data_IF_816509382668
#
_entry.id   IF_816509382668
#
_cell.length_a   1.000
_cell.length_b   1.000
_cell.length_c   1.000
_cell.angle_alpha   90.00
_cell.angle_beta   90.00
_cell.angle_gamma   90.00
#
_symmetry.space_group_name_H-M   'P 1'
#
loop_
_entity.id
_entity.type
_entity.pdbx_description
1 polymer ?
#
# COMPACT_ATOMS: atom_id res chain seq x y z
N UNK A 1 8.81 3.84 -7.78
CA UNK A 1 8.57 4.04 -5.91
C UNK A 1 7.85 3.10 -5.37
N UNK A 2 8.54 3.04 -4.54
CA UNK A 2 8.11 2.08 -3.51
C UNK A 2 6.92 2.54 -2.15
N UNK A 3 6.15 1.92 -1.77
CA UNK A 3 5.16 2.65 -1.44
C UNK A 3 4.77 1.91 0.20
N UNK A 4 4.75 2.36 1.45
CA UNK A 4 4.66 1.85 2.48
C UNK A 4 2.80 2.21 2.66
N UNK A 5 2.80 0.80 3.12
CA UNK A 5 1.18 1.40 3.76
C UNK A 5 0.50 0.24 4.66
N UNK A 6 0.38 1.07 5.85
CA UNK A 6 0.12 0.44 7.45
C UNK A 6 -1.26 0.60 7.49
N UNK A 7 -1.73 -0.01 8.53
CA UNK A 7 -2.94 0.60 9.16
C UNK A 7 -3.72 -0.40 8.43
N UNK A 8 -3.53 -1.52 7.30
CA UNK A 8 -4.31 -2.14 6.69
C UNK A 8 -5.65 -2.90 7.11
N UNK A 9 -6.76 -3.11 7.42
CA UNK A 9 -7.12 -3.88 7.28
C UNK A 9 -7.59 -5.45 6.91
N UNK A 10 -7.35 -6.06 7.76
CA UNK A 10 -6.90 -7.90 7.87
C UNK A 10 -7.84 -8.72 6.41
N UNK A 11 -8.98 -7.72 6.30
CA UNK A 11 -9.99 -8.52 5.55
C UNK A 11 -9.52 -7.94 3.70
N UNK A 12 -8.59 -6.84 3.68
CA UNK A 12 -8.29 -5.86 2.78
C UNK A 12 -7.81 -7.15 1.65
N UNK A 13 -7.97 -7.24 0.71
CA UNK A 13 -7.06 -8.04 -0.44
C UNK A 13 -5.91 -6.80 -1.54
N UNK A 14 -5.16 -7.67 -1.85
CA UNK A 14 -4.19 -7.31 -3.07
C UNK A 14 -5.05 -6.38 -4.13
N UNK A 15 -5.60 -7.29 -4.65
CA UNK A 15 -6.25 -6.59 -5.71
C UNK A 15 -7.08 -5.42 -5.53
N UNK A 16 -7.80 -5.23 -4.04
CA UNK A 16 -8.44 -3.86 -3.41
C UNK A 16 -7.49 -3.34 -3.38
N UNK A 17 -6.25 -3.05 -3.17
CA UNK A 17 -4.84 -2.10 -2.71
C UNK A 17 -5.27 -1.25 -4.14
N UNK A 18 -4.45 -3.04 -5.05
CA UNK A 18 -4.14 -2.38 -6.43
C UNK A 18 -4.87 -1.33 -7.19
N UNK A 19 -6.13 -1.49 -6.96
CA UNK A 19 -7.29 -0.69 -7.94
C UNK A 19 -7.13 0.40 -6.93
N UNK A 20 -7.08 0.59 -5.26
CA UNK A 20 -7.03 2.18 -5.14
C UNK A 20 -6.23 3.34 -5.55
N UNK A 21 -5.11 1.76 -5.65
CA UNK A 21 -3.69 3.01 -6.35
C UNK A 21 -3.35 3.44 -7.91
N UNK A 22 -4.60 2.02 -8.36
CA UNK A 22 -4.12 2.40 -10.24
C UNK A 22 -5.47 3.50 -10.21
N UNK A 23 -5.82 4.48 -9.41
CA UNK A 23 -6.31 5.35 -9.76
C UNK A 23 -5.61 6.70 -9.91
N UNK A 24 -4.40 6.88 -9.14
CA UNK A 24 -3.35 7.34 -9.37
C UNK A 24 -2.04 7.42 -10.76
N UNK A 25 -2.00 6.24 -11.30
CA UNK A 25 -1.01 6.01 -12.24
C UNK A 25 -0.83 3.86 -11.94
N UNK A 26 0.15 3.95 -12.87
CA UNK A 26 0.51 2.77 -13.07
C UNK A 26 0.61 1.75 -11.78
N UNK A 27 0.56 0.38 -11.58
CA UNK A 27 0.74 -0.25 -10.90
C UNK A 27 1.99 -1.08 -10.69
N UNK A 28 2.87 -1.04 -10.68
CA UNK A 28 3.96 -2.45 -10.86
C UNK A 28 3.99 -3.56 -9.99
N UNK A 29 3.93 -3.40 -8.74
CA UNK A 29 2.88 -4.52 -7.84
C UNK A 29 2.28 -3.73 -6.28
N UNK A 30 1.35 -4.86 -6.23
CA UNK A 30 1.30 -4.89 -4.92
C UNK A 30 1.48 -6.29 -3.95
N UNK A 31 2.17 -6.16 -2.42
CA UNK A 31 2.17 -7.20 -2.00
C UNK A 31 1.64 -6.59 -0.17
N UNK A 32 0.60 -7.69 -0.15
CA UNK A 32 0.08 -7.39 1.77
C UNK A 32 1.29 -8.10 2.41
N UNK A 33 1.63 -8.23 3.15
CA UNK A 33 2.41 -8.51 4.33
C UNK A 33 1.58 -9.58 5.19
N UNK A 34 1.75 -10.98 5.20
CA UNK A 34 0.72 -12.05 6.00
C UNK A 34 2.31 -12.52 6.93
N UNK A 35 1.26 -13.02 8.17
CA UNK A 35 1.92 -14.33 9.14
C UNK A 35 1.85 -15.47 8.52
N UNK A 36 3.32 -15.96 8.66
CA UNK A 36 3.62 -17.52 8.15
C UNK A 36 2.91 -18.49 8.83
N UNK A 37 2.71 -18.14 10.08
CA UNK A 37 1.75 -19.43 11.19
C UNK A 37 0.01 -19.65 10.53
N UNK A 38 -0.21 -17.94 10.70
CA UNK A 38 -1.40 -18.11 10.73
C UNK A 38 -2.25 -17.48 9.09
N UNK A 39 -1.25 -16.76 8.60
CA UNK A 39 -1.67 -16.98 6.78
C UNK A 39 -2.53 -15.58 6.75
N UNK A 40 -2.34 -14.49 8.17
CA UNK A 40 -3.53 -13.20 8.26
C UNK A 40 -2.20 -12.65 7.84
N UNK A 41 -2.91 -11.27 7.30
CA UNK A 41 -2.51 -10.28 6.77
C UNK A 41 -2.06 -9.52 8.56
N UNK A 42 -0.86 -8.50 8.44
CA UNK A 42 0.04 -8.52 9.14
C UNK A 42 -0.31 -6.45 9.72
N UNK A 43 -1.43 -6.59 8.72
CA UNK A 43 -1.62 -4.78 8.57
C UNK A 43 -1.25 -4.02 7.68
N UNK A 44 -0.08 -4.42 7.12
CA UNK A 44 1.14 -3.76 6.38
C UNK A 44 1.17 -4.38 5.08
N UNK A 45 1.55 -3.35 4.44
CA UNK A 45 2.20 -4.14 2.65
C UNK A 45 2.96 -2.85 1.90
N UNK A 46 2.98 -3.38 0.48
CA UNK A 46 3.50 -2.19 0.28
C UNK A 46 3.43 -2.12 -1.38
N UNK A 47 3.16 -0.44 -2.34
CA UNK A 47 3.19 -1.36 -3.50
C UNK A 47 3.99 -0.44 -4.22
N UNK A 48 4.50 -0.83 -5.06
CA UNK A 48 5.06 0.07 -6.60
C UNK A 48 4.41 0.36 -7.71
N UNK A 49 5.16 1.59 -7.52
CA UNK A 49 4.71 2.54 -8.59
C UNK A 49 5.84 3.16 -9.42
N UNK A 50 5.96 2.71 -10.95
CA UNK A 50 7.28 3.44 -11.85
C UNK A 50 7.02 4.95 -11.42
N UNK A 51 5.68 5.37 -11.78
CA UNK A 51 5.99 6.88 -12.01
C UNK A 51 6.04 7.74 -10.47
N UNK A 52 7.33 8.27 -10.37
CA UNK A 52 7.40 8.70 -9.23
C UNK A 52 6.01 9.96 -8.75
N UNK A 53 6.07 10.99 -9.69
CA UNK A 53 5.03 11.50 -9.52
C UNK A 53 3.65 11.42 -9.15
N UNK A 54 3.10 10.13 -10.08
CA UNK A 54 1.98 9.32 -9.76
C UNK A 54 2.01 8.85 -7.93
N UNK A 55 3.27 8.03 -7.75
CA UNK A 55 3.01 7.73 -6.50
C UNK A 55 3.29 8.74 -5.65
N UNK A 56 3.44 9.67 -5.48
CA UNK A 56 3.80 11.04 -4.80
C UNK A 56 2.14 11.82 -4.57
N UNK A 57 1.54 11.63 -5.48
CA UNK A 57 -0.15 11.67 -5.77
C UNK A 57 -0.67 10.92 -5.13
N UNK A 58 -0.60 9.66 -5.05
CA UNK A 58 -1.09 8.20 -4.38
C UNK A 58 -0.97 9.06 -3.02
N UNK A 59 0.17 8.98 -2.25
CA UNK A 59 0.66 9.19 -1.02
C UNK A 59 -0.24 9.93 -0.48
N UNK A 60 0.04 11.35 -0.86
CA UNK A 60 -0.57 12.38 -0.42
C UNK A 60 -1.98 12.46 -0.41
N UNK A 61 -2.67 11.82 -1.28
CA UNK A 61 -3.89 11.31 -1.41
C UNK A 61 -4.84 10.24 -0.83
N UNK A 62 -3.73 9.53 -0.16
CA UNK A 62 -4.09 7.87 0.19
C UNK A 62 -4.04 7.94 1.77
N UNK A 63 -3.05 8.81 2.17
CA UNK A 63 -2.82 8.82 4.08
C UNK A 63 -3.73 9.49 4.47
N UNK A 64 -4.39 8.64 5.41
CA UNK A 64 -5.34 9.06 6.29
C UNK A 64 -6.92 8.70 5.68
N UNK A 65 -6.82 8.48 4.47
CA UNK A 65 -7.83 8.38 3.89
C UNK A 65 -8.85 6.34 4.32
N UNK A 66 -10.05 6.64 4.45
CA UNK A 66 -10.79 5.44 4.98
C UNK A 66 -10.78 4.49 4.00
N UNK A 67 -10.22 2.99 4.61
CA UNK A 67 -10.13 2.34 3.49
C UNK A 67 -10.73 0.37 4.78
N UNK A 68 -11.78 0.08 4.29
CA UNK A 68 -12.41 -0.85 4.98
C UNK A 68 -12.09 -0.81 6.75
N UNK A 69 -13.28 0.44 6.74
CA UNK A 69 -12.97 1.55 8.16
C UNK A 69 -11.65 1.67 9.07
N UNK A 70 -10.87 1.50 8.06
CA UNK A 70 -9.56 2.05 8.67
C UNK A 70 -8.62 3.00 7.93
N UNK A 71 -8.11 4.31 8.91
CA UNK A 71 -7.33 5.69 7.98
C UNK A 71 -6.14 4.29 7.73
N UNK A 72 -5.94 4.84 6.29
CA UNK A 72 -4.24 4.10 5.82
C UNK A 72 -3.76 5.29 6.14
N UNK A 73 -2.72 4.57 6.44
CA UNK A 73 -0.88 5.23 6.79
C UNK A 73 -0.47 4.59 5.44
N UNK A 74 0.22 6.01 4.45
CA UNK A 74 0.67 5.82 3.47
C UNK A 74 1.90 6.41 3.28
N UNK A 75 3.10 6.27 2.90
CA UNK A 75 4.77 6.37 2.73
C UNK A 75 4.94 6.46 2.20
N UNK A 76 6.61 6.59 1.79
CA UNK A 76 7.08 6.52 1.04
C UNK A 76 8.30 5.23 1.45
N UNK A 77 8.45 4.25 0.72
CA UNK A 77 9.45 3.11 1.12
C UNK A 77 10.60 3.19 0.67
N UNK A 78 11.34 3.82 1.71
CA UNK A 78 12.67 3.69 1.65
C UNK A 78 13.54 2.03 1.47
N UNK A 79 14.52 1.61 0.78
CA UNK A 79 14.99 0.92 0.23
C UNK A 79 16.24 0.97 1.51
N UNK A 80 16.36 -0.39 2.48
CA UNK A 80 16.98 -0.09 3.62
C UNK A 80 18.92 -0.02 2.86
N UNK A 81 19.46 0.62 3.51
CA UNK A 81 20.59 1.31 2.70
C UNK A 81 21.83 0.15 2.95
N UNK A 82 22.19 -0.89 2.49
CA UNK A 82 22.81 -1.95 2.22
C UNK A 82 24.43 -1.39 3.09
#
# INVERSE_FOLDING_TARGET
>A
MNIYVANINFRAQEDQLKQLFSEFGEVSSVKIVTDRETGRSRGFGFVEMPNDADAQKAIANLNGKDFHSRSLVVNEARPPKG
#
